data_IF_468980662929
#
_entry.id   IF_468980662929
#
_cell.length_a   1.000
_cell.length_b   1.000
_cell.length_c   1.000
_cell.angle_alpha   90.00
_cell.angle_beta   90.00
_cell.angle_gamma   90.00
#
_symmetry.space_group_name_H-M   'P 1'
#
loop_
_entity.id
_entity.type
_entity.pdbx_description
1 polymer ?
#
# COMPACT_ATOMS: atom_id res chain seq x y z
N UNK A 1 102.83 -42.28 -27.69
CA UNK A 1 102.16 -42.51 -26.12
C UNK A 1 100.77 -42.88 -26.60
N UNK A 2 100.37 -44.19 -26.60
CA UNK A 2 100.10 -45.27 -25.86
C UNK A 2 99.81 -44.90 -24.29
N UNK A 3 98.29 -44.89 -24.23
CA UNK A 3 98.02 -46.14 -23.33
C UNK A 3 96.36 -46.40 -23.22
N UNK A 4 96.65 -47.91 -23.62
CA UNK A 4 94.53 -48.63 -23.54
C UNK A 4 94.39 -48.43 -21.77
N UNK A 5 93.17 -48.79 -22.19
CA UNK A 5 92.90 -49.10 -20.14
C UNK A 5 91.24 -48.87 -20.31
N UNK A 6 90.84 -50.11 -20.94
CA UNK A 6 89.56 -51.26 -20.96
C UNK A 6 88.86 -51.27 -19.47
N UNK A 7 87.26 -50.79 -19.33
CA UNK A 7 86.85 -51.55 -18.06
C UNK A 7 85.62 -50.36 -18.59
N UNK A 8 84.59 -51.17 -18.88
CA UNK A 8 83.67 -52.62 -18.76
C UNK A 8 83.18 -52.93 -17.22
N UNK A 9 81.59 -52.35 -17.29
CA UNK A 9 80.52 -52.70 -16.82
C UNK A 9 79.55 -51.66 -16.72
N UNK A 10 78.39 -52.17 -17.65
CA UNK A 10 76.94 -52.57 -16.60
C UNK A 10 76.46 -51.09 -16.78
N UNK A 11 75.00 -50.95 -17.64
CA UNK A 11 74.11 -50.16 -17.74
C UNK A 11 73.32 -50.97 -16.48
N UNK A 12 73.17 -50.45 -15.13
CA UNK A 12 72.49 -50.70 -14.19
C UNK A 12 71.13 -50.26 -14.83
N UNK A 13 70.25 -51.32 -15.52
CA UNK A 13 68.87 -51.79 -15.75
C UNK A 13 68.36 -51.97 -14.27
N UNK A 14 67.75 -50.80 -13.90
CA UNK A 14 66.83 -50.76 -12.53
C UNK A 14 65.56 -51.11 -13.12
N UNK A 15 65.69 -52.50 -13.37
CA UNK A 15 64.48 -53.28 -13.61
C UNK A 15 63.86 -53.25 -12.30
N UNK A 16 62.74 -52.54 -11.92
CA UNK A 16 61.67 -52.51 -10.25
C UNK A 16 61.02 -53.51 -10.78
N UNK A 17 61.08 -54.37 -10.31
CA UNK A 17 60.22 -56.00 -10.65
C UNK A 17 59.27 -55.51 -10.13
N UNK A 18 57.87 -55.12 -11.47
CA UNK A 18 56.91 -54.68 -11.04
C UNK A 18 56.50 -56.81 -10.73
N UNK A 19 56.35 -56.88 -9.19
CA UNK A 19 55.69 -58.05 -9.09
C UNK A 19 54.66 -58.07 -9.24
N UNK A 20 53.95 -59.31 -9.48
CA UNK A 20 52.12 -58.68 -9.61
C UNK A 20 51.55 -58.72 -7.86
N UNK A 21 52.07 -59.21 -7.43
CA UNK A 21 51.60 -59.07 -5.85
C UNK A 21 51.89 -57.42 -5.56
N UNK A 22 52.36 -56.63 -6.36
CA UNK A 22 52.34 -54.86 -6.05
C UNK A 22 51.89 -54.83 -6.52
N UNK A 23 51.31 -54.75 -7.58
CA UNK A 23 50.26 -54.50 -8.49
C UNK A 23 48.74 -54.32 -7.96
N UNK A 24 48.59 -55.58 -7.49
CA UNK A 24 47.56 -55.93 -6.56
C UNK A 24 47.41 -55.23 -5.92
N UNK A 25 48.36 -55.51 -4.73
CA UNK A 25 48.15 -53.95 -3.42
C UNK A 25 47.62 -52.83 -3.88
N UNK A 26 48.46 -52.09 -4.94
CA UNK A 26 48.19 -50.78 -5.78
C UNK A 26 46.98 -50.66 -5.89
N UNK A 27 46.44 -51.87 -6.62
CA UNK A 27 45.13 -51.81 -6.98
C UNK A 27 44.12 -51.67 -6.44
N UNK A 28 44.10 -52.38 -4.32
CA UNK A 28 43.17 -52.40 -3.91
C UNK A 28 43.36 -50.72 -3.20
N UNK A 29 44.18 -50.46 -3.05
CA UNK A 29 44.69 -49.11 -2.22
C UNK A 29 44.58 -48.12 -3.01
N UNK A 30 44.26 -48.30 -4.62
CA UNK A 30 43.43 -46.37 -5.43
C UNK A 30 42.52 -46.99 -5.15
N UNK A 31 41.71 -47.96 -5.47
CA UNK A 31 39.87 -48.12 -5.43
C UNK A 31 40.01 -47.95 -4.51
N UNK A 32 40.22 -48.51 -2.54
CA UNK A 32 40.09 -48.05 -1.31
C UNK A 32 40.03 -46.46 -1.57
N UNK A 33 40.79 -45.71 -1.89
CA UNK A 33 40.65 -44.30 -2.08
C UNK A 33 39.50 -43.52 -2.65
N UNK A 34 39.23 -44.03 -3.82
CA UNK A 34 38.39 -43.37 -4.64
C UNK A 34 37.15 -43.66 -4.18
N UNK A 35 36.78 -45.08 -3.14
CA UNK A 35 35.37 -44.90 -2.21
C UNK A 35 35.33 -43.89 -1.51
N UNK A 36 36.65 -43.52 -0.51
CA UNK A 36 36.58 -42.64 0.63
C UNK A 36 36.39 -41.41 -0.17
N UNK A 37 36.83 -41.00 -1.02
CA UNK A 37 36.94 -39.44 -1.41
C UNK A 37 35.62 -39.55 -1.89
N UNK A 38 34.76 -40.25 -2.82
CA UNK A 38 33.72 -40.34 -3.10
C UNK A 38 32.44 -40.38 -2.08
N UNK A 39 32.64 -41.08 -1.26
CA UNK A 39 31.88 -41.30 0.22
C UNK A 39 32.07 -39.38 1.04
N UNK A 40 33.18 -38.85 1.04
CA UNK A 40 33.39 -37.85 1.24
C UNK A 40 32.66 -36.90 0.94
N UNK A 41 32.84 -36.49 -0.45
CA UNK A 41 32.29 -35.73 -1.54
C UNK A 41 31.17 -36.00 -1.01
N UNK A 42 30.11 -37.24 -1.24
CA UNK A 42 28.71 -37.50 -1.22
C UNK A 42 28.25 -36.80 0.42
N UNK A 43 28.84 -37.16 1.23
CA UNK A 43 28.63 -36.34 2.66
C UNK A 43 28.72 -34.95 2.68
N UNK A 44 29.87 -34.18 2.21
CA UNK A 44 30.26 -33.06 1.97
C UNK A 44 28.69 -31.97 0.94
N UNK A 45 28.27 -32.74 0.23
CA UNK A 45 27.69 -32.17 -0.90
C UNK A 45 26.19 -32.55 -0.33
N UNK A 46 25.82 -33.51 1.04
CA UNK A 46 24.52 -33.22 1.56
C UNK A 46 24.76 -32.41 2.30
N UNK A 47 25.60 -32.39 3.76
CA UNK A 47 26.04 -31.32 4.04
C UNK A 47 25.26 -30.15 4.03
N UNK A 48 26.17 -29.82 2.49
CA UNK A 48 26.13 -28.38 1.97
C UNK A 48 24.82 -27.67 1.51
N UNK A 49 23.94 -28.82 0.34
CA UNK A 49 22.53 -29.01 0.76
C UNK A 49 21.78 -28.65 1.59
N UNK A 50 21.87 -29.45 2.82
CA UNK A 50 21.10 -29.30 3.95
C UNK A 50 21.11 -27.55 4.39
N UNK A 51 22.33 -26.92 4.70
CA UNK A 51 22.35 -25.72 4.89
C UNK A 51 22.36 -24.55 3.53
N UNK A 52 22.48 -24.58 2.53
CA UNK A 52 22.54 -24.05 1.68
C UNK A 52 20.67 -23.72 1.28
N UNK A 53 19.66 -24.77 1.52
CA UNK A 53 18.80 -25.56 0.58
C UNK A 53 17.38 -25.60 1.67
N UNK A 54 17.47 -26.66 2.28
CA UNK A 54 16.91 -27.33 3.35
C UNK A 54 16.41 -26.01 4.40
N UNK A 55 17.35 -25.37 5.26
CA UNK A 55 17.19 -24.31 6.64
C UNK A 55 16.95 -22.81 6.17
N UNK A 56 17.09 -22.09 4.73
CA UNK A 56 16.09 -21.20 4.12
C UNK A 56 14.60 -21.29 4.22
N UNK A 57 14.29 -22.72 3.36
CA UNK A 57 13.02 -22.85 2.65
C UNK A 57 12.16 -23.08 4.10
N UNK A 58 12.67 -23.94 5.11
CA UNK A 58 11.75 -23.97 6.42
C UNK A 58 11.61 -22.58 6.98
N UNK A 59 12.67 -21.77 7.02
CA UNK A 59 12.37 -20.35 7.54
C UNK A 59 11.43 -19.60 6.74
N UNK A 60 11.48 -19.56 5.74
CA UNK A 60 10.43 -18.98 4.74
C UNK A 60 9.03 -19.70 5.29
N UNK A 61 8.65 -20.94 5.59
CA UNK A 61 7.41 -21.95 6.09
C UNK A 61 7.24 -21.00 6.96
N UNK A 62 7.60 -20.96 7.92
CA UNK A 62 8.01 -21.29 9.42
C UNK A 62 7.14 -19.26 9.22
N UNK A 63 7.91 -18.57 8.81
CA UNK A 63 7.30 -17.26 8.46
C UNK A 63 6.04 -16.96 7.65
N UNK A 64 5.69 -17.64 6.67
CA UNK A 64 4.27 -17.70 6.13
C UNK A 64 3.26 -18.48 7.33
N UNK A 65 3.70 -19.17 8.10
CA UNK A 65 2.86 -20.09 9.13
C UNK A 65 2.23 -18.82 10.43
N UNK A 66 3.23 -17.86 10.56
CA UNK A 66 3.01 -16.80 11.35
C UNK A 66 2.00 -15.82 10.37
N UNK A 67 2.54 -15.69 9.18
CA UNK A 67 1.05 -14.72 8.53
C UNK A 67 -0.17 -14.72 8.48
N UNK A 68 -0.38 -16.41 8.51
CA UNK A 68 -1.62 -17.62 8.83
C UNK A 68 -2.09 -17.18 9.80
N UNK A 69 -1.46 -16.62 10.97
CA UNK A 69 -1.99 -16.82 12.63
C UNK A 69 -1.80 -15.23 12.49
N UNK A 70 -2.16 -14.53 11.60
CA UNK A 70 -2.53 -13.00 11.45
C UNK A 70 -0.54 -11.83 11.71
N UNK A 71 -0.07 -12.54 11.99
CA UNK A 71 1.75 -11.68 12.64
C UNK A 71 1.81 -11.31 11.09
N UNK A 72 1.34 -10.04 10.81
CA UNK A 72 2.15 -9.54 9.43
C UNK A 72 3.60 -8.57 9.63
N UNK A 73 4.25 -8.71 10.66
CA UNK A 73 5.17 -7.95 11.19
C UNK A 73 6.45 -8.88 10.34
N UNK A 74 6.40 -10.11 9.64
CA UNK A 74 7.65 -10.86 9.49
C UNK A 74 8.09 -10.43 8.96
N UNK A 75 9.63 -10.56 8.90
CA UNK A 75 10.76 -10.27 8.00
C UNK A 75 12.03 -11.01 8.07
N UNK A 76 12.01 -11.84 6.86
CA UNK A 76 13.30 -12.43 6.25
C UNK A 76 14.52 -12.21 6.15
N UNK A 77 15.50 -12.31 6.93
CA UNK A 77 16.78 -11.45 6.46
C UNK A 77 17.12 -12.49 4.46
N UNK A 78 17.89 -11.70 3.87
CA UNK A 78 18.82 -12.06 2.81
C UNK A 78 19.56 -13.24 3.17
N UNK A 79 19.81 -14.44 2.47
CA UNK A 79 20.49 -15.41 2.80
C UNK A 79 21.93 -15.02 1.77
N UNK A 80 22.95 -15.10 2.35
CA UNK A 80 24.36 -15.44 1.17
C UNK A 80 24.58 -16.57 0.41
N UNK A 81 24.28 -16.37 -0.59
CA UNK A 81 24.76 -17.64 -1.59
C UNK A 81 25.93 -17.17 -2.38
N UNK A 82 26.72 -17.61 -2.48
CA UNK A 82 28.08 -18.03 -3.40
C UNK A 82 27.76 -18.30 -4.67
N UNK A 83 27.02 -17.48 -5.15
CA UNK A 83 26.82 -17.56 -7.08
C UNK A 83 26.17 -16.79 -7.07
N UNK A 84 26.25 -15.29 -8.01
CA UNK A 84 24.91 -14.78 -8.10
C UNK A 84 23.90 -14.68 -8.82
N UNK A 85 22.78 -13.68 -8.65
CA UNK A 85 21.13 -14.67 -8.56
C UNK A 85 20.81 -15.72 -7.90
N UNK A 86 20.83 -15.95 -6.50
CA UNK A 86 19.89 -16.86 -5.91
C UNK A 86 18.20 -16.71 -6.35
N UNK A 87 17.32 -17.45 -6.78
CA UNK A 87 16.37 -17.71 -6.84
C UNK A 87 15.45 -17.30 -5.19
N UNK A 88 16.15 -18.27 -4.84
CA UNK A 88 15.79 -17.85 -2.88
C UNK A 88 15.77 -16.71 -2.13
N UNK A 89 16.75 -15.79 -2.58
CA UNK A 89 16.53 -14.01 -2.80
C UNK A 89 16.02 -13.46 -2.97
N UNK A 90 14.71 -13.44 -4.18
CA UNK A 90 13.70 -13.57 -4.70
C UNK A 90 12.71 -13.93 -4.64
N UNK A 91 12.43 -14.81 -4.01
CA UNK A 91 11.37 -15.13 -3.18
C UNK A 91 11.40 -14.67 -2.15
N UNK A 92 12.48 -14.49 -1.06
CA UNK A 92 12.49 -13.60 0.23
C UNK A 92 11.92 -12.21 -0.12
N UNK A 93 12.51 -11.29 -1.25
CA UNK A 93 12.42 -10.00 -1.19
C UNK A 93 10.51 -10.28 -1.69
N UNK A 94 9.83 -11.22 -2.45
CA UNK A 94 8.38 -11.36 -2.88
C UNK A 94 7.76 -11.09 -2.02
N UNK A 95 8.15 -12.50 -0.54
CA UNK A 95 7.55 -13.04 0.23
C UNK A 95 7.82 -11.69 1.41
N UNK A 96 8.65 -10.81 1.78
CA UNK A 96 8.90 -9.59 2.31
C UNK A 96 7.73 -8.09 2.14
N UNK A 97 7.74 -8.36 0.79
CA UNK A 97 6.78 -7.43 0.33
C UNK A 97 5.53 -7.87 0.28
N UNK A 98 5.19 -8.52 -0.11
CA UNK A 98 4.04 -9.04 0.54
C UNK A 98 3.19 -8.95 1.99
N UNK A 99 4.06 -9.39 2.74
CA UNK A 99 4.21 -9.50 4.52
C UNK A 99 3.73 -8.14 4.54
N UNK A 100 4.71 -6.78 4.22
CA UNK A 100 4.23 -5.29 4.37
C UNK A 100 3.00 -4.87 3.77
N UNK A 101 3.07 -5.21 2.36
CA UNK A 101 2.15 -4.84 1.36
C UNK A 101 0.49 -5.80 2.82
N UNK A 102 0.24 -6.71 2.75
CA UNK A 102 -0.48 -7.26 3.47
C UNK A 102 -0.84 -5.94 5.34
N UNK A 103 0.29 -6.15 6.33
CA UNK A 103 0.32 -4.96 7.52
C UNK A 103 -0.04 -3.87 7.02
N UNK A 104 0.14 -2.90 5.79
CA UNK A 104 -0.68 -2.14 5.67
C UNK A 104 -2.16 -2.22 5.29
N UNK A 105 -2.90 -2.98 4.68
CA UNK A 105 -4.20 -3.51 4.57
C UNK A 105 -4.89 -3.87 5.71
N UNK A 106 -3.90 -4.59 6.80
CA UNK A 106 -4.55 -4.83 8.28
C UNK A 106 -4.70 -3.40 8.86
N UNK A 107 -3.88 -2.34 9.09
CA UNK A 107 -3.16 -1.37 9.49
C UNK A 107 -4.75 -0.39 8.96
N UNK A 108 -4.65 -0.59 7.74
CA UNK A 108 -5.95 0.38 6.78
C UNK A 108 -7.41 0.41 7.36
N UNK A 109 -7.50 -0.98 7.81
CA UNK A 109 -8.64 -2.17 8.13
C UNK A 109 -9.04 -1.86 9.68
N UNK A 110 -8.00 -2.08 10.88
CA UNK A 110 -8.09 -1.70 11.87
C UNK A 110 -8.45 -0.02 11.91
N UNK A 111 -7.58 1.03 11.44
CA UNK A 111 -7.91 2.40 11.34
C UNK A 111 -9.57 2.60 11.22
N UNK A 112 -10.13 1.93 10.14
CA UNK A 112 -11.24 2.19 9.58
C UNK A 112 -12.36 2.00 10.57
N UNK A 113 -11.96 0.59 11.02
CA UNK A 113 -13.00 0.35 12.00
C UNK A 113 -13.17 0.58 13.67
N UNK A 114 -12.18 1.22 13.98
CA UNK A 114 -11.61 2.29 15.08
C UNK A 114 -12.23 3.49 14.99
N UNK A 115 -12.15 4.21 13.67
CA UNK A 115 -12.45 5.49 13.04
C UNK A 115 -14.82 5.44 12.92
N UNK A 116 -14.54 4.57 12.08
CA UNK A 116 -15.98 3.68 12.20
C UNK A 116 -16.87 3.38 13.72
N UNK A 117 -16.15 2.91 14.36
CA UNK A 117 -16.80 2.95 15.85
C UNK A 117 -16.77 4.06 16.82
N UNK A 118 -15.89 4.82 16.51
CA UNK A 118 -15.61 6.31 17.24
C UNK A 118 -17.10 6.86 16.81
N UNK A 119 -17.32 7.45 15.00
CA UNK A 119 -18.33 8.06 14.81
C UNK A 119 -19.95 7.86 15.40
N UNK A 120 -19.95 6.07 15.13
CA UNK A 120 -21.39 5.68 15.80
C UNK A 120 -21.25 5.61 17.07
N UNK A 121 -20.84 5.78 17.62
CA UNK A 121 -20.37 5.81 18.97
C UNK A 121 -21.29 7.04 19.80
N UNK A 122 -20.92 8.08 18.89
CA UNK A 122 -21.34 9.58 19.47
C UNK A 122 -23.20 9.94 19.70
N UNK A 123 -23.36 9.74 18.11
CA UNK A 123 -24.59 9.79 17.82
C UNK A 123 -25.70 8.43 18.21
N UNK A 124 -25.09 7.39 18.65
CA UNK A 124 -25.75 6.69 19.56
C UNK A 124 -26.08 6.82 21.14
N UNK A 125 -24.59 7.45 21.63
CA UNK A 125 -24.64 7.98 23.25
C UNK A 125 -25.98 8.93 23.67
N UNK A 126 -26.17 9.72 22.27
CA UNK A 126 -27.22 10.91 22.25
C UNK A 126 -28.58 10.25 22.21
N UNK A 127 -28.93 9.52 21.12
CA UNK A 127 -30.49 8.73 21.10
C UNK A 127 -30.54 7.62 22.49
N UNK A 128 -29.39 7.39 23.09
CA UNK A 128 -29.61 6.37 24.29
C UNK A 128 -29.70 7.87 25.68
N UNK A 129 -29.10 9.02 25.77
CA UNK A 129 -29.54 10.06 26.76
C UNK A 129 -30.40 10.66 27.07
N UNK A 130 -30.73 11.17 25.66
CA UNK A 130 -32.27 11.49 25.02
C UNK A 130 -33.32 11.01 25.42
N UNK A 131 -33.32 9.38 24.67
CA UNK A 131 -34.04 8.69 24.92
C UNK A 131 -34.53 8.29 26.58
N UNK A 132 -33.17 8.26 27.13
CA UNK A 132 -33.71 8.15 28.40
C UNK A 132 -34.64 9.46 29.47
N UNK A 133 -34.06 10.13 28.97
CA UNK A 133 -34.44 12.04 29.24
C UNK A 133 -36.20 12.13 29.47
N UNK A 134 -36.57 11.37 27.81
CA UNK A 134 -37.86 11.48 27.41
C UNK A 134 -38.85 10.51 28.05
N UNK A 135 -37.99 9.47 29.15
CA UNK A 135 -39.27 8.36 30.05
C UNK A 135 -39.55 9.26 31.34
N UNK A 136 -39.02 10.28 31.12
CA UNK A 136 -39.48 11.28 32.59
C UNK A 136 -41.16 11.51 32.59
N UNK A 137 -41.46 11.20 33.58
CA UNK A 137 -43.40 11.86 33.41
C UNK A 137 -43.70 13.08 33.67
N UNK A 138 -42.50 13.40 34.35
CA UNK A 138 -42.77 15.08 34.69
C UNK A 138 -42.26 16.31 33.59
N UNK A 139 -41.80 15.76 32.23
CA UNK A 139 -41.52 16.33 31.30
C UNK A 139 -41.93 17.49 30.82
N UNK A 140 -42.03 18.88 30.71
CA UNK A 140 -42.73 19.93 30.03
C UNK A 140 -43.01 19.60 28.48
N UNK A 141 -43.81 19.84 28.14
CA UNK A 141 -44.23 19.12 26.35
C UNK A 141 -42.86 20.02 25.74
N UNK A 142 -42.56 20.99 25.78
CA UNK A 142 -41.78 21.82 25.14
C UNK A 142 -40.29 21.05 24.96
N UNK A 143 -39.84 20.84 26.02
CA UNK A 143 -38.74 20.38 26.39
C UNK A 143 -38.66 18.71 25.82
N UNK A 144 -39.81 18.15 25.75
CA UNK A 144 -39.97 16.86 25.23
C UNK A 144 -40.07 17.06 23.31
N UNK A 145 -40.72 17.82 22.96
CA UNK A 145 -40.45 18.27 21.60
C UNK A 145 -38.81 18.27 21.25
N UNK A 146 -38.26 19.11 21.99
CA UNK A 146 -36.26 19.63 21.78
C UNK A 146 -36.11 18.19 21.65
N UNK A 147 -36.26 17.05 23.29
CA UNK A 147 -35.48 16.15 22.90
C UNK A 147 -35.87 15.03 21.95
N UNK A 148 -37.28 14.90 21.23
CA UNK A 148 -37.64 14.02 20.35
C UNK A 148 -36.86 14.71 19.06
N UNK A 149 -36.48 15.85 19.25
CA UNK A 149 -36.08 16.36 17.23
C UNK A 149 -34.43 15.83 17.71
N UNK A 150 -33.94 16.28 19.15
CA UNK A 150 -32.55 15.60 19.31
C UNK A 150 -32.33 13.84 18.83
N UNK A 151 -33.06 13.32 19.29
CA UNK A 151 -33.34 11.67 18.86
C UNK A 151 -33.23 11.52 17.37
N UNK A 152 -34.45 12.00 16.91
CA UNK A 152 -34.88 12.26 15.26
C UNK A 152 -32.95 12.76 14.56
N UNK A 153 -32.87 13.68 14.63
CA UNK A 153 -31.44 14.34 14.35
C UNK A 153 -30.57 12.94 14.71
N UNK A 154 -30.00 12.73 15.67
CA UNK A 154 -28.55 11.58 16.08
C UNK A 154 -29.19 10.67 15.20
N UNK A 155 -30.53 10.01 15.21
CA UNK A 155 -30.84 9.22 14.25
C UNK A 155 -30.68 9.00 12.62
N UNK A 156 -30.71 10.52 12.43
CA UNK A 156 -30.35 10.32 10.53
C UNK A 156 -29.01 10.54 10.65
N UNK A 157 -28.19 11.87 11.65
CA UNK A 157 -26.78 11.61 11.00
C UNK A 157 -26.14 10.35 11.25
N UNK A 158 -26.88 8.91 12.09
CA UNK A 158 -26.49 7.49 12.12
C UNK A 158 -26.98 6.60 10.71
N UNK A 159 -27.87 6.59 10.13
CA UNK A 159 -28.41 6.79 9.00
C UNK A 159 -27.29 7.20 7.80
N UNK A 160 -27.41 8.47 7.61
CA UNK A 160 -26.40 8.96 6.78
C UNK A 160 -24.82 8.39 6.91
N UNK A 161 -24.42 8.00 7.84
CA UNK A 161 -23.13 7.85 8.21
C UNK A 161 -22.95 6.19 7.65
N UNK A 162 -23.86 5.28 8.19
CA UNK A 162 -24.16 3.91 7.39
C UNK A 162 -24.50 3.72 6.01
N UNK A 163 -24.86 4.86 4.86
CA UNK A 163 -25.02 4.75 3.54
C UNK A 163 -23.82 5.60 3.35
N UNK A 164 -23.19 6.24 3.84
CA UNK A 164 -21.83 6.44 3.30
C UNK A 164 -20.81 5.48 3.23
N UNK A 165 -21.04 4.31 4.47
CA UNK A 165 -20.19 3.20 4.13
C UNK A 165 -20.50 2.77 3.53
N UNK A 166 -21.66 2.06 3.18
CA UNK A 166 -22.30 1.12 2.33
C UNK A 166 -22.10 1.81 0.94
N UNK A 167 -22.18 3.10 0.30
CA UNK A 167 -21.72 3.76 -0.74
C UNK A 167 -20.35 3.57 -0.98
N UNK A 168 -19.39 3.68 -0.35
CA UNK A 168 -17.91 3.37 0.00
C UNK A 168 -17.22 2.18 -0.60
N UNK A 169 -18.26 0.80 -0.43
CA UNK A 169 -17.87 -0.72 -0.01
C UNK A 169 -18.37 -0.82 -1.81
N UNK A 170 -19.35 -0.38 -1.86
CA UNK A 170 -20.11 -0.85 -3.10
C UNK A 170 -18.87 -0.08 -4.04
N UNK A 171 -18.37 0.93 -4.22
CA UNK A 171 -17.52 1.72 -4.85
C UNK A 171 -16.05 0.85 -5.12
N UNK A 172 -15.52 0.54 -4.09
CA UNK A 172 -14.58 -0.68 -3.82
C UNK A 172 -14.98 -2.03 -4.52
N UNK A 173 -15.78 -2.73 -4.12
CA UNK A 173 -16.16 -3.72 -4.27
C UNK A 173 -16.50 -3.99 -6.44
N UNK A 174 -16.97 -2.83 -6.74
CA UNK A 174 -17.11 -2.23 -8.81
C UNK A 174 -15.34 -2.23 -8.87
N UNK A 175 -14.97 -3.43 -9.49
CA UNK A 175 -14.08 -2.98 -10.71
C UNK A 175 -14.54 -2.68 -11.76
N UNK A 176 -14.96 -1.02 -11.90
CA UNK A 176 -15.23 -0.30 -12.82
C UNK A 176 -13.92 -0.44 -13.56
N UNK A 177 -13.64 -0.37 -14.86
CA UNK A 177 -13.17 -0.68 -15.85
C UNK A 177 -13.68 0.54 -16.67
N UNK A 178 -13.24 1.56 -16.02
CA UNK A 178 -13.94 3.08 -17.20
C UNK A 178 -13.33 2.84 -17.98
N UNK A 179 -14.09 3.02 -19.54
CA UNK A 179 -13.61 3.51 -20.61
C UNK A 179 -13.26 4.64 -20.69
N UNK A 180 -12.19 5.27 -22.08
CA UNK A 180 -11.83 6.05 -21.45
C UNK A 180 -11.82 6.76 -22.44
N UNK A 181 -13.03 8.34 -21.97
CA UNK A 181 -13.71 8.85 -23.51
C UNK A 181 -13.16 10.57 -22.70
N UNK A 182 -13.35 11.26 -24.42
CA UNK A 182 -12.88 12.35 -23.90
C UNK A 182 -14.00 13.17 -23.27
N UNK A 183 -13.52 14.03 -22.86
CA UNK A 183 -14.40 14.81 -22.12
C UNK A 183 -13.96 16.79 -22.15
N UNK A 184 -14.92 17.32 -22.34
CA UNK A 184 -14.92 18.83 -22.37
C UNK A 184 -14.92 19.30 -20.97
N UNK A 185 -13.33 19.73 -20.11
CA UNK A 185 -13.25 20.09 -18.84
C UNK A 185 -14.34 21.12 -18.44
N UNK A 186 -14.42 22.47 -19.19
CA UNK A 186 -15.15 23.60 -18.99
C UNK A 186 -16.53 23.27 -18.88
N UNK A 187 -17.21 22.61 -19.53
CA UNK A 187 -18.65 21.66 -19.18
C UNK A 187 -18.45 21.33 -18.22
N UNK A 188 -17.92 20.84 -17.52
CA UNK A 188 -17.66 20.14 -16.19
C UNK A 188 -17.83 20.84 -15.49
N UNK A 189 -16.76 21.87 -15.09
CA UNK A 189 -16.47 22.78 -14.26
C UNK A 189 -17.86 23.55 -14.17
N UNK A 190 -17.96 24.02 -15.16
CA UNK A 190 -19.55 24.84 -15.27
C UNK A 190 -20.91 24.34 -14.75
N UNK A 191 -20.92 22.99 -15.13
CA UNK A 191 -22.25 22.21 -14.28
C UNK A 191 -21.76 22.18 -12.81
N UNK A 192 -20.43 21.65 -12.05
CA UNK A 192 -19.85 21.45 -10.99
C UNK A 192 -20.70 22.87 -9.68
N UNK A 193 -19.78 23.89 -10.79
CA UNK A 193 -20.50 25.13 -10.28
C UNK A 193 -21.72 25.74 -10.08
N UNK A 194 -22.41 25.55 -11.07
CA UNK A 194 -24.34 25.94 -11.12
C UNK A 194 -24.40 25.11 -10.01
N UNK A 195 -24.11 23.78 -9.63
CA UNK A 195 -24.42 22.71 -8.66
C UNK A 195 -24.51 23.63 -7.51
N UNK A 196 -23.66 24.33 -7.06
CA UNK A 196 -23.75 25.45 -5.93
C UNK A 196 -24.52 26.35 -5.93
N UNK A 197 -24.65 27.08 -6.42
CA UNK A 197 -25.22 28.22 -6.45
C UNK A 197 -25.90 29.02 -5.57
N UNK A 198 -26.91 27.82 -5.13
CA UNK A 198 -27.79 28.28 -4.05
C UNK A 198 -27.04 28.47 -2.76
N UNK A 199 -25.88 27.77 -2.44
CA UNK A 199 -24.86 27.78 -1.72
C UNK A 199 -24.24 29.50 -1.21
N UNK A 200 -23.63 29.53 -2.34
CA UNK A 200 -22.65 31.17 -2.72
C UNK A 200 -23.62 32.04 -2.72
N UNK A 201 -25.21 31.80 -2.74
CA UNK A 201 -25.64 33.22 -2.92
C UNK A 201 -26.71 33.30 -1.16
N UNK A 202 -26.42 32.48 -0.79
CA UNK A 202 -27.08 32.51 0.52
C UNK A 202 -26.22 33.02 1.60
N UNK A 203 -24.98 33.08 1.21
CA UNK A 203 -23.88 33.46 1.58
C UNK A 203 -23.18 34.96 1.21
N UNK A 204 -23.58 35.71 0.38
CA UNK A 204 -23.75 36.91 -0.28
C UNK A 204 -22.17 36.46 -1.36
N UNK A 205 -21.44 35.31 -1.42
CA UNK A 205 -20.43 35.50 -2.17
C UNK A 205 -20.85 35.37 -3.62
N UNK A 206 -20.18 35.98 -4.62
CA UNK A 206 -19.60 36.30 -6.00
C UNK A 206 -19.02 35.67 -6.46
N UNK A 207 -19.01 35.22 -7.88
CA UNK A 207 -18.06 33.99 -8.16
C UNK A 207 -17.81 35.00 -10.01
N UNK A 208 -16.73 34.69 -9.62
CA UNK A 208 -15.62 34.97 -10.87
C UNK A 208 -14.61 33.91 -11.49
N UNK A 209 -15.04 32.76 -12.08
CA UNK A 209 -14.39 31.65 -12.46
C UNK A 209 -13.90 31.93 -14.15
N UNK A 210 -12.69 32.28 -14.19
CA UNK A 210 -11.96 32.40 -15.69
C UNK A 210 -11.74 30.74 -15.84
N UNK A 211 -12.43 30.48 -16.96
CA UNK A 211 -12.18 29.06 -17.52
C UNK A 211 -11.94 29.23 -19.37
N UNK A 212 -10.95 28.54 -19.13
CA UNK A 212 -10.82 28.04 -20.72
C UNK A 212 -11.38 27.38 -21.30
N UNK A 213 -12.17 27.76 -22.63
CA UNK A 213 -13.12 26.99 -23.48
C UNK A 213 -11.98 25.96 -24.15
N UNK A 214 -13.01 24.75 -24.28
CA UNK A 214 -12.07 23.59 -25.33
C UNK A 214 -11.62 22.78 -25.08
N UNK A 215 -11.27 22.81 -23.28
CA UNK A 215 -10.02 22.07 -22.56
C UNK A 215 -10.57 20.49 -22.77
N UNK A 216 -9.83 19.60 -23.65
CA UNK A 216 -10.28 18.49 -24.05
C UNK A 216 -9.57 17.43 -23.29
N UNK A 217 -10.07 16.66 -22.24
CA UNK A 217 -9.07 16.02 -21.47
C UNK A 217 -9.64 14.22 -21.66
N UNK A 218 -8.50 13.61 -21.61
CA UNK A 218 -8.90 12.40 -21.82
C UNK A 218 -8.39 11.38 -20.58
N UNK A 219 -9.89 11.38 -20.19
CA UNK A 219 -9.38 10.38 -18.60
C UNK A 219 -10.60 9.45 -18.76
N UNK A 220 -9.92 8.49 -17.90
CA UNK A 220 -10.77 7.70 -17.15
C UNK A 220 -12.05 8.04 -15.82
N UNK A 221 -12.22 9.23 -16.03
CA UNK A 221 -13.57 9.61 -14.84
C UNK A 221 -13.79 10.61 -15.47
N UNK A 222 -14.98 11.38 -15.89
CA UNK A 222 -15.30 12.36 -15.86
C UNK A 222 -15.44 12.98 -14.40
N UNK A 223 -14.77 13.95 -14.12
CA UNK A 223 -13.95 14.69 -12.72
C UNK A 223 -15.45 15.23 -11.55
N UNK A 224 -16.46 15.26 -12.68
CA UNK A 224 -17.99 15.54 -11.57
C UNK A 224 -18.72 14.52 -12.57
N UNK A 225 -19.80 13.74 -11.41
CA UNK A 225 -21.35 13.66 -12.05
C UNK A 225 -22.44 13.89 -11.06
N UNK A 226 -23.09 15.11 -11.20
CA UNK A 226 -24.11 15.49 -10.78
C UNK A 226 -25.05 15.07 -10.90
N UNK A 227 -26.65 14.39 -10.53
CA UNK A 227 -26.77 13.47 -9.92
C UNK A 227 -27.48 13.33 -11.43
N UNK A 228 -27.52 11.88 -12.22
CA UNK A 228 -28.36 11.65 -13.63
C UNK A 228 -29.45 11.68 -13.42
N UNK A 229 -30.31 13.17 -13.38
CA UNK A 229 -31.25 13.32 -13.89
C UNK A 229 -31.67 14.78 -14.33
N UNK A 230 -31.72 15.20 -15.39
CA UNK A 230 -32.39 16.08 -15.91
C UNK A 230 -31.73 15.55 -17.52
N UNK A 231 -33.06 15.02 -18.45
CA UNK A 231 -33.18 15.00 -19.80
C UNK A 231 -33.71 17.01 -19.99
N UNK A 232 -33.45 17.58 -20.82
CA UNK A 232 -33.71 19.09 -21.51
C UNK A 232 -32.95 19.77 -22.24
N UNK A 233 -32.84 19.67 -23.22
CA UNK A 233 -32.81 20.80 -24.40
C UNK A 233 -31.80 21.69 -24.13
N UNK A 234 -30.61 21.77 -24.60
CA UNK A 234 -30.22 22.88 -25.07
C UNK A 234 -29.87 24.78 -24.79
N UNK A 235 -29.56 24.66 -23.74
CA UNK A 235 -28.72 26.44 -23.08
C UNK A 235 -27.73 26.49 -23.33
N UNK A 236 -26.84 26.99 -24.47
CA UNK A 236 -24.96 27.41 -24.19
C UNK A 236 -25.35 28.07 -23.65
N UNK A 237 -24.77 28.36 -22.14
CA UNK A 237 -24.58 29.09 -21.28
C UNK A 237 -23.38 30.00 -22.05
N UNK A 238 -22.84 31.13 -22.56
CA UNK A 238 -21.89 31.70 -23.02
C UNK A 238 -21.54 32.81 -21.97
N UNK A 239 -20.98 32.42 -21.09
CA UNK A 239 -20.40 33.30 -19.72
C UNK A 239 -18.94 33.31 -20.14
N UNK A 240 -18.51 34.53 -20.47
CA UNK A 240 -17.04 34.72 -20.51
C UNK A 240 -16.36 35.56 -18.91
N UNK A 241 -15.81 34.81 -18.12
CA UNK A 241 -15.52 34.91 -16.61
C UNK A 241 -13.67 35.54 -16.71
N UNK A 242 -13.40 36.26 -15.71
CA UNK A 242 -12.56 36.94 -16.04
C UNK A 242 -11.73 37.54 -14.08
N UNK A 243 -10.81 36.15 -13.90
CA UNK A 243 -10.21 36.56 -12.41
C UNK A 243 -10.67 36.11 -11.24
N UNK A 244 -10.32 35.49 -10.37
CA UNK A 244 -10.54 34.70 -9.23
C UNK A 244 -10.17 35.50 -7.76
N UNK A 245 -10.71 36.66 -7.52
CA UNK A 245 -10.63 37.33 -5.97
C UNK A 245 -11.28 37.19 -5.33
N UNK A 246 -11.21 36.08 -4.04
CA UNK A 246 -12.04 36.07 -2.89
C UNK A 246 -12.49 37.02 -2.12
N UNK A 247 -12.80 38.33 -1.98
CA UNK A 247 -13.16 39.12 -1.32
C UNK A 247 -14.00 38.77 -0.60
N UNK A 248 -13.79 39.37 0.61
CA UNK A 248 -15.21 39.47 2.38
C UNK A 248 -15.03 40.77 2.06
N UNK A 249 -16.25 40.79 2.87
CA UNK A 249 -16.70 42.44 3.07
C UNK A 249 -15.99 42.60 4.11
N UNK A 250 -15.20 44.06 3.85
CA UNK A 250 -14.56 44.76 4.46
C UNK A 250 -15.38 45.06 6.29
N UNK A 251 -15.17 44.51 7.31
CA UNK A 251 -15.21 44.56 8.42
C UNK A 251 -14.54 45.64 9.44
N UNK A 252 -14.86 47.11 9.21
CA UNK A 252 -15.21 48.48 9.29
C UNK A 252 -14.23 48.13 10.80
N UNK A 253 -13.28 47.88 10.88
CA UNK A 253 -12.14 48.66 11.87
C UNK A 253 -11.61 49.95 12.68
N UNK A 254 -12.55 50.68 13.53
CA UNK A 254 -12.57 51.66 14.01
C UNK A 254 -11.55 52.03 15.17
N UNK A 255 -10.13 52.23 14.39
CA UNK A 255 -8.91 52.91 15.29
C UNK A 255 -9.14 54.32 15.06
N UNK A 256 -9.32 54.37 16.54
CA UNK A 256 -9.20 56.76 16.47
C UNK A 256 -7.41 56.39 15.97
N UNK A 257 -7.59 57.54 15.27
CA UNK A 257 -6.90 58.39 15.72
C UNK A 257 -6.33 59.69 16.91
N UNK A 258 -4.85 59.12 16.78
CA UNK A 258 -4.16 60.52 17.42
C UNK A 258 -2.63 60.39 17.10
N UNK A 259 -2.33 61.35 15.94
CA UNK A 259 -1.95 62.52 16.34
C UNK A 259 -1.17 63.01 17.02
N UNK A 260 0.44 63.19 16.18
CA UNK A 260 1.36 63.98 16.88
C UNK A 260 2.56 63.62 15.89
N UNK A 261 2.77 64.25 14.90
CA UNK A 261 3.44 65.17 14.34
C UNK A 261 5.19 64.85 14.88
N UNK A 262 5.91 64.08 14.03
CA UNK A 262 7.53 65.51 13.48
C UNK A 262 8.59 65.27 14.38
N UNK A 263 9.76 65.08 13.68
CA UNK A 263 10.71 65.63 14.38
C UNK A 263 11.53 66.05 15.95
N UNK A 264 12.41 64.91 16.16
CA UNK A 264 13.52 65.39 15.32
C UNK A 264 14.64 64.15 15.77
#
# INVERSE_FOLDING_TARGET
>A
MSHKGQTGSNPVNMEVPLTLEMIEVAAKLTFGNVVLISLLCTVIDSMRRWFTVTRPVQRIADAAEKITEGDFSVHIQPVFSMGGQDGLNTIIHSFNRMAQELSGIETLRTDFISNVSHELKTPLAVIQNYGTMLQQPELPEELRQEYAKTVTDASRRLADLITNILKLNKLESQQIYPEKEVFDLGEQLCECLLAFEDIWEEKGMELDTDIAEDVAVRSRRPVCQPGQHRRGAGQRVSGTVRKAVVSAPEFQRRSKGKGLTAHH
#
